data_IF_531571695092
#
_entry.id   IF_531571695092
#
_cell.length_a   1.000
_cell.length_b   1.000
_cell.length_c   1.000
_cell.angle_alpha   90.00
_cell.angle_beta   90.00
_cell.angle_gamma   90.00
#
_symmetry.space_group_name_H-M   'P 1'
#
loop_
_entity.id
_entity.type
_entity.pdbx_description
1 polymer ?
#
# COMPACT_ATOMS: atom_id res chain seq x y z
N UNK A 1 -6.22 -21.25 -13.53
CA UNK A 1 -5.24 -22.47 -12.02
C UNK A 1 -5.25 -22.33 -11.08
N UNK A 2 -5.67 -23.08 -9.89
CA UNK A 2 -4.54 -22.47 -8.83
C UNK A 2 -3.36 -23.52 -8.49
N UNK A 3 -2.19 -22.77 -8.41
CA UNK A 3 -0.54 -23.37 -8.54
C UNK A 3 -0.52 -24.10 -7.73
N UNK A 4 -1.04 -24.15 -6.44
CA UNK A 4 -1.48 -25.58 -5.25
C UNK A 4 -3.04 -26.36 -5.46
N UNK A 5 -2.92 -27.79 -5.37
CA UNK A 5 -4.00 -28.34 -4.47
C UNK A 5 -3.77 -28.03 -3.00
N UNK A 6 -4.54 -29.06 -2.27
CA UNK A 6 -4.50 -28.62 -0.61
C UNK A 6 -3.44 -30.09 -0.42
N UNK A 7 -3.27 -31.08 -1.58
CA UNK A 7 -2.68 -32.28 -1.56
C UNK A 7 -0.85 -31.54 -1.74
N UNK A 8 -1.21 -31.37 -2.83
CA UNK A 8 0.18 -30.21 -2.95
C UNK A 8 0.84 -30.00 -1.78
N UNK A 9 0.59 -28.71 -1.28
CA UNK A 9 0.48 -28.20 0.46
C UNK A 9 0.72 -29.06 1.45
N UNK A 10 0.06 -29.95 1.63
CA UNK A 10 0.17 -31.24 2.34
C UNK A 10 1.84 -32.24 2.59
N UNK A 11 1.95 -32.74 1.20
CA UNK A 11 3.21 -33.25 0.57
C UNK A 11 4.31 -32.52 0.68
N UNK A 12 4.33 -30.71 0.41
CA UNK A 12 5.18 -30.00 0.58
C UNK A 12 5.81 -30.08 2.24
N UNK A 13 5.09 -29.35 2.74
CA UNK A 13 5.10 -29.60 4.10
C UNK A 13 5.56 -30.58 4.75
N UNK A 14 5.35 -31.61 4.35
CA UNK A 14 6.21 -33.30 4.98
C UNK A 14 7.63 -33.20 3.85
N UNK A 15 7.83 -32.99 2.88
CA UNK A 15 9.08 -33.34 2.43
C UNK A 15 9.99 -32.77 2.35
N UNK A 16 9.69 -30.61 2.36
CA UNK A 16 10.70 -29.72 2.96
C UNK A 16 10.92 -29.83 3.79
N UNK A 17 11.00 -30.85 5.02
CA UNK A 17 11.31 -30.04 6.74
C UNK A 17 10.28 -29.02 7.19
N UNK A 18 9.37 -28.34 6.52
CA UNK A 18 8.61 -27.33 7.15
C UNK A 18 7.63 -27.90 8.59
N UNK A 19 8.19 -27.60 9.47
CA UNK A 19 7.73 -27.36 11.23
C UNK A 19 6.70 -26.47 11.94
N UNK A 20 6.58 -24.98 11.18
CA UNK A 20 5.43 -23.85 11.39
C UNK A 20 5.08 -23.47 9.90
N UNK A 21 3.37 -23.15 10.14
CA UNK A 21 3.16 -22.62 8.83
C UNK A 21 2.48 -21.48 9.49
N UNK A 22 2.94 -19.90 9.12
CA UNK A 22 2.19 -18.47 9.46
C UNK A 22 0.82 -18.40 8.76
N UNK A 23 -0.18 -18.57 9.16
CA UNK A 23 -1.05 -18.30 8.86
C UNK A 23 -1.62 -16.34 8.51
N UNK A 24 -1.70 -15.87 7.99
CA UNK A 24 -1.26 -14.49 7.69
C UNK A 24 -2.73 -13.48 7.09
N UNK A 25 -2.97 -12.90 7.89
CA UNK A 25 -4.18 -11.55 7.25
C UNK A 25 -3.62 -10.64 8.10
N UNK A 26 -4.85 -9.29 7.02
CA UNK A 26 -4.19 -7.95 7.71
C UNK A 26 -5.76 -7.36 7.78
N UNK A 27 -5.34 -6.80 9.25
CA UNK A 27 -6.14 -5.65 9.88
C UNK A 27 -6.99 -4.74 9.10
N UNK A 28 -7.78 -3.79 9.41
CA UNK A 28 -8.07 -2.80 8.54
C UNK A 28 -7.64 -1.75 8.30
N UNK A 29 -6.45 -1.68 9.32
CA UNK A 29 -5.51 -0.42 9.48
C UNK A 29 -4.08 -0.83 8.63
N UNK A 30 -3.96 -1.96 8.00
CA UNK A 30 -3.13 -2.23 7.09
C UNK A 30 -1.74 -2.73 7.90
N UNK A 31 -1.93 -3.72 9.68
CA UNK A 31 -1.10 -4.31 10.03
C UNK A 31 -1.01 -5.85 9.92
N UNK A 32 -0.08 -6.63 9.48
CA UNK A 32 -0.43 -7.88 9.05
C UNK A 32 -0.23 -8.41 10.87
N UNK A 33 -0.87 -9.84 10.56
CA UNK A 33 -1.39 -10.38 11.99
C UNK A 33 -1.11 -11.81 11.24
N UNK A 34 -0.73 -12.83 12.34
CA UNK A 34 -0.63 -14.05 12.00
C UNK A 34 -0.85 -14.98 13.18
N UNK A 35 -1.56 -16.30 13.17
CA UNK A 35 -1.87 -17.19 14.36
C UNK A 35 -0.41 -18.31 13.29
N UNK A 36 0.25 -18.90 14.03
CA UNK A 36 0.76 -19.79 13.33
C UNK A 36 0.84 -21.31 14.34
N UNK A 37 0.37 -21.84 13.18
CA UNK A 37 0.40 -23.43 13.34
C UNK A 37 1.46 -24.33 13.29
N UNK A 38 1.60 -25.78 13.93
CA UNK A 38 2.65 -26.50 13.70
C UNK A 38 1.87 -27.23 12.12
N UNK A 39 3.01 -28.27 11.65
CA UNK A 39 3.15 -28.86 10.54
C UNK A 39 1.93 -29.99 10.90
N UNK A 40 1.32 -30.53 11.65
CA UNK A 40 0.94 -31.40 12.44
C UNK A 40 -0.32 -31.18 11.86
N UNK A 41 -0.89 -29.80 12.18
CA UNK A 41 -2.00 -29.37 11.72
C UNK A 41 -2.75 -28.53 10.73
N UNK A 42 -1.21 -29.02 9.61
CA UNK A 42 -1.86 -28.15 7.81
C UNK A 42 -2.99 -29.02 7.38
N UNK A 43 -3.63 -29.87 7.56
CA UNK A 43 -4.63 -30.89 7.03
C UNK A 43 -5.79 -29.96 7.28
N UNK A 44 -5.98 -29.33 8.84
CA UNK A 44 -6.89 -28.25 9.72
C UNK A 44 -6.89 -26.99 8.67
N UNK A 45 -5.68 -26.30 8.79
CA UNK A 45 -5.59 -25.40 7.73
C UNK A 45 -5.58 -25.65 6.36
N UNK A 46 -5.46 -26.19 5.62
CA UNK A 46 -5.93 -26.43 4.40
C UNK A 46 -7.54 -26.55 4.16
N UNK A 47 -8.18 -27.06 5.74
CA UNK A 47 -9.85 -27.41 5.36
C UNK A 47 -10.36 -26.19 5.91
N UNK A 48 -9.77 -25.18 6.11
CA UNK A 48 -10.36 -23.69 6.63
C UNK A 48 -10.76 -24.28 8.17
N UNK A 49 -10.25 -24.67 8.76
CA UNK A 49 -10.42 -25.27 10.10
C UNK A 49 -10.10 -24.56 11.49
N UNK A 50 -9.06 -23.45 10.89
CA UNK A 50 -8.09 -22.66 12.19
C UNK A 50 -8.91 -21.26 12.46
N UNK A 51 -9.72 -21.38 13.31
CA UNK A 51 -11.06 -20.66 14.25
C UNK A 51 -9.49 -19.48 14.79
N UNK A 52 -9.74 -18.30 15.31
CA UNK A 52 -9.30 -17.34 15.95
C UNK A 52 -10.33 -16.25 16.70
N UNK A 53 -9.94 -15.36 17.60
CA UNK A 53 -10.65 -14.48 18.06
C UNK A 53 -10.66 -13.16 17.52
N UNK A 54 -11.80 -12.85 16.71
CA UNK A 54 -11.64 -12.26 15.85
C UNK A 54 -11.74 -10.97 16.91
N UNK A 55 -12.11 -10.85 17.95
CA UNK A 55 -13.06 -9.68 19.17
C UNK A 55 -11.00 -8.79 19.55
N UNK A 56 -10.29 -9.32 19.45
CA UNK A 56 -9.31 -8.73 19.95
C UNK A 56 -8.13 -8.37 18.92
N UNK A 57 -8.61 -8.09 17.58
CA UNK A 57 -8.32 -7.41 16.71
C UNK A 57 -8.78 -5.81 16.31
N UNK A 58 -8.39 -4.94 16.36
CA UNK A 58 -9.08 -3.62 16.06
C UNK A 58 -9.73 -3.50 15.10
N UNK A 59 -11.20 -3.36 15.67
CA UNK A 59 -11.75 -3.02 14.24
C UNK A 59 -12.36 -4.25 14.01
N UNK A 60 -12.19 -5.30 13.67
CA UNK A 60 -12.99 -6.49 13.58
C UNK A 60 -14.51 -7.08 14.23
N UNK A 61 -14.46 -7.82 15.33
CA UNK A 61 -16.09 -7.93 15.41
C UNK A 61 -15.86 -7.48 17.10
N UNK A 62 -17.18 -7.89 17.74
CA UNK A 62 -17.36 -7.13 18.86
C UNK A 62 -17.00 -9.02 19.88
N UNK A 63 -17.21 -8.63 21.15
CA UNK A 63 -16.63 -10.04 22.08
C UNK A 63 -17.92 -10.75 22.18
N UNK A 64 -19.20 -10.53 21.81
CA UNK A 64 -20.09 -11.80 21.73
C UNK A 64 -19.86 -12.15 20.22
N UNK A 65 -19.12 -12.02 19.11
CA UNK A 65 -19.30 -12.59 17.94
C UNK A 65 -17.96 -12.60 17.71
N UNK A 66 -16.90 -13.25 18.55
CA UNK A 66 -15.73 -13.06 18.54
C UNK A 66 -14.93 -14.24 17.47
N UNK A 67 -15.92 -14.98 18.03
CA UNK A 67 -15.04 -16.32 16.75
C UNK A 67 -15.04 -15.99 14.99
N UNK A 68 -13.58 -16.36 14.37
CA UNK A 68 -13.35 -15.96 12.92
C UNK A 68 -12.78 -16.90 12.62
N UNK A 69 -13.15 -17.72 11.18
CA UNK A 69 -11.91 -19.05 10.38
C UNK A 69 -11.17 -17.81 9.76
N UNK A 70 -9.63 -18.65 9.42
CA UNK A 70 -9.10 -18.54 8.52
C UNK A 70 -8.92 -19.46 7.20
N UNK A 71 -9.10 -19.10 5.83
CA UNK A 71 -9.64 -19.38 4.88
C UNK A 71 -8.27 -19.27 4.19
N UNK A 72 -7.09 -20.58 4.00
CA UNK A 72 -5.49 -19.89 3.24
C UNK A 72 -6.05 -19.75 1.81
N UNK A 73 -5.54 -18.98 0.74
CA UNK A 73 -5.13 -18.93 -0.26
C UNK A 73 -4.18 -19.30 -0.45
N UNK A 74 -4.44 -21.01 -1.50
CA UNK A 74 -3.13 -21.79 -1.41
C UNK A 74 -2.22 -21.36 -2.50
N UNK A 75 -2.62 -20.66 -3.04
CA UNK A 75 -1.50 -19.94 -4.11
C UNK A 75 -0.26 -19.27 -3.56
N UNK A 76 -0.62 -18.99 -2.52
CA UNK A 76 0.08 -17.60 -1.49
C UNK A 76 0.81 -18.71 -0.44
N UNK A 77 1.38 -19.65 -0.66
CA UNK A 77 2.32 -20.94 0.15
C UNK A 77 3.88 -20.36 -0.18
N UNK A 78 4.31 -19.80 0.52
CA UNK A 78 6.14 -19.97 0.69
C UNK A 78 6.49 -20.05 1.86
N UNK A 79 8.21 -20.41 1.47
CA UNK A 79 8.89 -20.74 2.57
C UNK A 79 9.56 -19.74 2.73
N UNK A 80 9.47 -19.24 4.49
CA UNK A 80 10.17 -17.63 4.37
C UNK A 80 12.22 -17.93 4.73
N UNK A 81 12.27 -17.47 3.81
CA UNK A 81 13.76 -17.84 3.79
C UNK A 81 15.23 -16.96 4.34
N UNK A 82 14.00 -16.17 5.48
CA UNK A 82 14.95 -16.16 6.71
C UNK A 82 14.97 -16.39 7.69
N UNK A 83 13.83 -17.78 7.99
CA UNK A 83 14.43 -18.57 8.99
C UNK A 83 15.15 -19.98 8.68
N UNK A 84 15.31 -20.33 9.82
CA UNK A 84 16.28 -21.58 9.66
C UNK A 84 15.75 -22.64 8.51
N UNK A 85 17.04 -23.05 8.27
CA UNK A 85 17.21 -23.99 7.19
C UNK A 85 16.85 -25.57 7.65
N UNK A 86 16.73 -25.87 8.90
CA UNK A 86 15.96 -26.97 9.17
C UNK A 86 14.79 -26.89 10.15
N UNK A 87 13.93 -27.34 9.89
CA UNK A 87 12.59 -26.80 10.63
C UNK A 87 12.10 -25.57 10.22
N UNK A 88 12.22 -25.60 8.89
CA UNK A 88 11.51 -24.14 7.70
C UNK A 88 10.27 -23.83 8.55
N UNK A 89 10.15 -22.97 8.51
CA UNK A 89 8.80 -21.91 7.95
C UNK A 89 8.50 -21.38 7.13
N UNK A 90 6.90 -21.58 6.49
CA UNK A 90 6.38 -21.66 5.56
C UNK A 90 4.92 -19.94 5.84
N UNK A 91 4.63 -20.19 4.68
CA UNK A 91 3.42 -19.17 5.13
C UNK A 91 2.03 -19.13 4.45
N UNK A 92 0.87 -19.26 4.34
CA UNK A 92 -0.41 -18.40 3.70
C UNK A 92 -0.81 -17.22 4.18
N UNK A 93 -1.33 -16.70 3.08
CA UNK A 93 -2.02 -15.72 3.54
C UNK A 93 -3.58 -15.97 3.27
N UNK A 94 -4.49 -15.73 4.48
CA UNK A 94 -5.49 -16.11 4.62
C UNK A 94 -6.57 -14.83 4.38
N UNK A 95 -7.76 -15.23 4.22
CA UNK A 95 -8.58 -14.73 3.76
C UNK A 95 -9.57 -15.03 5.30
N UNK A 96 -10.78 -13.87 5.62
CA UNK A 96 -11.02 -14.42 7.17
C UNK A 96 -12.77 -14.42 6.68
N UNK A 97 -12.77 -15.48 7.72
CA UNK A 97 -14.91 -16.11 7.00
C UNK A 97 -15.32 -15.83 8.66
N UNK A 98 -16.76 -15.82 9.00
CA UNK A 98 -17.63 -15.69 10.02
C UNK A 98 -17.61 -17.07 9.93
N UNK A 99 -18.11 -17.97 11.18
CA UNK A 99 -18.86 -19.37 11.90
C UNK A 99 -19.62 -19.99 10.66
N UNK A 100 -20.44 -19.16 10.20
CA UNK A 100 -21.73 -19.65 8.83
C UNK A 100 -20.62 -20.05 7.95
N UNK A 101 -19.51 -19.54 7.75
CA UNK A 101 -18.75 -19.65 6.37
C UNK A 101 -19.42 -18.69 4.92
N UNK A 102 -19.63 -17.70 5.69
CA UNK A 102 -19.66 -16.60 4.85
C UNK A 102 -18.38 -15.43 4.82
N UNK A 103 -17.64 -15.01 3.95
CA UNK A 103 -16.43 -14.14 4.63
C UNK A 103 -17.08 -12.58 4.93
N UNK A 104 -16.14 -12.44 5.84
CA UNK A 104 -16.37 -11.59 6.87
C UNK A 104 -15.88 -10.15 6.10
N UNK A 105 -17.24 -9.50 6.49
CA UNK A 105 -17.46 -7.82 5.53
C UNK A 105 -16.06 -6.88 6.12
N UNK A 106 -15.29 -7.15 7.50
CA UNK A 106 -14.35 -6.62 7.81
C UNK A 106 -13.05 -6.84 7.09
N UNK A 107 -12.72 -7.59 6.26
CA UNK A 107 -11.52 -8.27 5.68
C UNK A 107 -11.02 -7.15 4.57
N UNK A 108 -10.29 -6.68 4.77
CA UNK A 108 -9.42 -5.95 3.60
C UNK A 108 -9.36 -6.82 2.47
N UNK A 109 -8.57 -7.99 2.75
CA UNK A 109 -8.37 -8.47 1.28
C UNK A 109 -9.70 -9.07 0.55
N UNK A 110 -10.65 -9.45 1.39
CA UNK A 110 -12.14 -9.49 0.61
C UNK A 110 -12.30 -8.33 0.28
N UNK A 111 -12.15 -7.00 0.69
CA UNK A 111 -13.04 -5.88 0.02
C UNK A 111 -12.64 -5.86 -1.22
N UNK A 112 -11.37 -5.90 -1.33
CA UNK A 112 -10.12 -5.92 -2.81
C UNK A 112 -10.93 -7.18 -3.88
N UNK A 113 -11.18 -8.12 -3.42
CA UNK A 113 -11.64 -9.73 -4.23
C UNK A 113 -13.50 -8.95 -4.41
N UNK A 114 -13.84 -8.56 -3.72
CA UNK A 114 -15.05 -7.64 -4.12
C UNK A 114 -15.26 -6.87 -5.08
N UNK A 115 -13.97 -6.02 -5.22
CA UNK A 115 -13.78 -4.86 -6.38
C UNK A 115 -13.56 -5.31 -7.56
N UNK A 116 -12.36 -6.31 -7.26
CA UNK A 116 -11.72 -6.93 -8.72
C UNK A 116 -12.56 -7.84 -9.10
N UNK A 117 -14.11 -8.52 -8.52
CA UNK A 117 -15.05 -9.25 -9.00
C UNK A 117 -16.17 -8.08 -9.68
N UNK A 118 -16.07 -7.03 -9.17
CA UNK A 118 -16.75 -5.67 -10.49
C UNK A 118 -16.26 -5.72 -11.49
N UNK A 119 -14.39 -5.30 -11.31
CA UNK A 119 -13.72 -5.55 -12.56
C UNK A 119 -14.12 -6.08 -13.19
N UNK A 120 -13.81 -7.88 -12.98
CA UNK A 120 -13.82 -8.77 -13.79
C UNK A 120 -15.47 -8.78 -14.62
N UNK A 121 -16.59 -8.49 -14.06
CA UNK A 121 -18.12 -8.47 -14.67
C UNK A 121 -18.35 -7.18 -15.53
N UNK A 122 -17.46 -6.28 -15.56
CA UNK A 122 -17.07 -5.28 -16.81
C UNK A 122 -16.40 -5.91 -17.96
N UNK A 123 -15.48 -6.95 -17.67
CA UNK A 123 -14.68 -7.95 -18.47
C UNK A 123 -13.00 -7.10 -18.64
N UNK A 124 -13.13 -6.35 -17.18
CA UNK A 124 -11.66 -6.22 -17.25
C UNK A 124 -10.72 -7.02 -15.81
N UNK A 125 -9.35 -6.88 -16.03
CA UNK A 125 -7.95 -7.15 -15.32
C UNK A 125 -7.64 -6.15 -14.59
N UNK A 126 -7.18 -5.93 -13.47
CA UNK A 126 -6.47 -5.04 -13.31
C UNK A 126 -4.84 -5.17 -12.20
N UNK A 127 -4.15 -4.83 -13.38
CA UNK A 127 -2.97 -4.42 -12.72
C UNK A 127 -2.32 -3.78 -12.20
N UNK A 128 -1.45 -4.14 -11.27
CA UNK A 128 -0.77 -2.70 -10.37
C UNK A 128 0.91 -2.99 -10.01
N UNK A 129 1.92 -2.21 -10.53
CA UNK A 129 3.00 -2.30 -9.96
C UNK A 129 3.56 -0.72 -8.54
N UNK A 130 3.66 -1.24 -7.34
CA UNK A 130 3.97 -0.41 -6.57
C UNK A 130 5.73 0.07 -6.54
N UNK A 131 5.43 1.22 -6.23
CA UNK A 131 6.62 1.54 -5.66
C UNK A 131 7.01 1.97 -4.34
N UNK A 132 7.46 1.22 -3.48
CA UNK A 132 7.44 1.26 -2.54
C UNK A 132 8.71 1.85 -1.26
N UNK A 133 8.87 2.73 -1.10
CA UNK A 133 9.95 3.16 -0.69
C UNK A 133 9.75 3.29 0.57
N UNK A 134 11.18 3.42 1.80
CA UNK A 134 11.61 3.03 3.06
C UNK A 134 12.75 3.44 3.19
N UNK A 135 12.64 4.08 5.08
CA UNK A 135 13.82 4.59 5.53
C UNK A 135 14.50 3.25 6.64
N UNK A 136 16.09 3.51 6.26
CA UNK A 136 17.08 2.83 7.52
C UNK A 136 17.24 3.60 8.71
N UNK A 137 17.54 3.56 9.46
CA UNK A 137 17.94 3.75 10.73
C UNK A 137 18.29 2.91 11.87
N UNK A 138 19.73 3.80 12.24
CA UNK A 138 20.11 3.11 13.42
C UNK A 138 19.60 2.46 14.17
N UNK A 139 19.85 1.66 15.40
CA UNK A 139 19.59 1.51 16.27
C UNK A 139 20.27 1.75 17.66
N UNK A 140 19.99 2.37 18.83
CA UNK A 140 20.74 2.29 20.17
C UNK A 140 21.38 1.39 20.42
N UNK A 141 21.87 1.29 21.96
CA UNK A 141 22.75 0.09 22.39
C UNK A 141 21.54 -0.90 23.06
N UNK A 142 20.42 -1.04 23.14
CA UNK A 142 19.53 -1.83 23.69
C UNK A 142 18.69 -2.25 22.23
N UNK A 143 19.05 -1.87 20.95
CA UNK A 143 18.41 -2.26 19.78
C UNK A 143 17.35 -1.51 19.68
N UNK A 144 16.47 -0.26 20.53
CA UNK A 144 15.76 0.48 20.04
C UNK A 144 16.13 1.17 18.96
N UNK A 145 14.65 1.23 18.24
CA UNK A 145 15.03 2.35 17.18
C UNK A 145 15.03 3.78 17.46
N UNK A 146 16.40 4.90 16.22
CA UNK A 146 16.65 5.51 16.68
C UNK A 146 15.83 6.42 15.60
N UNK A 147 16.02 7.95 15.39
CA UNK A 147 16.16 8.91 14.08
C UNK A 147 17.42 9.04 13.33
N UNK A 148 18.53 8.18 13.74
CA UNK A 148 19.98 8.21 13.10
C UNK A 148 20.02 7.58 11.78
N UNK A 149 19.89 8.31 10.66
CA UNK A 149 20.15 7.68 9.65
C UNK A 149 21.11 6.86 9.72
N UNK A 150 21.05 5.36 8.76
CA UNK A 150 22.16 4.57 8.34
C UNK A 150 23.31 5.14 7.36
N UNK A 151 23.37 6.07 6.88
CA UNK A 151 24.06 7.16 5.68
C UNK A 151 23.51 8.41 5.84
N UNK A 152 24.46 9.36 5.22
CA UNK A 152 23.95 10.57 4.34
C UNK A 152 24.34 10.32 2.61
N UNK A 153 23.86 9.69 2.34
CA UNK A 153 23.95 9.07 0.56
C UNK A 153 22.52 10.15 -0.06
N UNK A 154 22.52 9.78 -1.05
CA UNK A 154 21.68 10.80 -1.83
C UNK A 154 21.11 9.99 -3.16
N UNK A 155 20.84 10.76 -4.11
CA UNK A 155 20.02 9.64 -5.12
C UNK A 155 20.70 9.57 -5.99
N UNK A 156 20.46 7.53 -6.14
CA UNK A 156 21.61 6.98 -6.92
C UNK A 156 23.07 6.67 -6.33
N UNK A 157 23.56 7.51 -4.98
CA UNK A 157 24.90 7.16 -4.66
C UNK A 157 24.82 5.57 -4.31
N UNK A 158 26.39 5.09 -4.48
CA UNK A 158 26.27 4.01 -4.29
C UNK A 158 27.99 3.71 -3.50
N UNK A 159 27.87 2.58 -2.77
CA UNK A 159 29.05 2.15 -1.92
C UNK A 159 30.42 3.20 -2.46
N UNK A 160 31.28 3.64 -1.29
CA UNK A 160 31.35 3.40 -0.01
C UNK A 160 30.06 4.72 0.86
N UNK A 161 29.51 5.74 -0.05
CA UNK A 161 28.14 6.44 0.43
C UNK A 161 27.32 6.03 1.01
N UNK A 162 26.37 4.69 0.09
CA UNK A 162 25.12 4.05 0.77
C UNK A 162 25.60 2.74 1.10
N UNK A 163 25.59 2.84 2.81
CA UNK A 163 25.53 2.03 3.54
C UNK A 163 24.74 1.09 3.71
N UNK A 164 23.56 1.74 2.89
CA UNK A 164 22.19 0.89 2.95
C UNK A 164 22.24 -0.53 1.90
N UNK A 165 23.65 -0.62 0.88
CA UNK A 165 23.24 -1.00 -0.36
C UNK A 165 23.41 -2.64 0.27
N UNK A 166 23.70 -3.17 1.39
CA UNK A 166 24.53 -4.71 1.33
C UNK A 166 22.56 -5.31 2.10
N UNK A 167 22.26 -4.53 3.17
CA UNK A 167 20.55 -5.14 3.52
C UNK A 167 19.68 -4.91 2.27
N UNK A 168 19.36 -3.90 1.59
CA UNK A 168 18.98 -4.02 0.33
C UNK A 168 19.19 -5.04 -0.78
N UNK A 169 20.58 -5.21 -0.74
CA UNK A 169 20.87 -6.86 -1.63
C UNK A 169 20.04 -7.74 -1.16
N UNK A 170 20.23 -8.29 0.30
CA UNK A 170 19.90 -9.01 1.29
C UNK A 170 18.57 -9.43 0.99
N UNK A 171 17.63 -8.25 0.91
CA UNK A 171 16.55 -8.19 0.87
C UNK A 171 15.93 -8.39 -0.68
N UNK A 172 16.52 -8.11 -1.31
CA UNK A 172 16.17 -8.38 -3.11
C UNK A 172 16.43 -9.79 -3.27
N UNK A 173 17.56 -10.56 -2.81
CA UNK A 173 17.61 -12.17 -2.83
C UNK A 173 16.64 -12.81 -2.25
N UNK A 174 16.28 -12.47 -0.83
CA UNK A 174 14.84 -13.14 -0.38
C UNK A 174 13.77 -13.23 -1.24
N UNK A 175 13.40 -12.18 -1.13
CA UNK A 175 12.11 -11.56 -2.23
C UNK A 175 12.16 -12.57 -3.46
N UNK A 176 13.42 -12.60 -4.22
CA UNK A 176 13.31 -13.32 -5.17
C UNK A 176 13.33 -14.79 -5.44
N UNK A 177 13.73 -15.21 -3.81
CA UNK A 177 13.45 -16.90 -3.36
C UNK A 177 12.32 -16.84 -3.50
N UNK A 178 11.57 -16.04 -2.92
CA UNK A 178 10.09 -16.35 -2.80
C UNK A 178 8.96 -16.19 -3.98
N UNK A 179 9.92 -15.76 -5.20
CA UNK A 179 9.22 -15.65 -6.36
C UNK A 179 8.75 -14.45 -7.01
N UNK A 180 9.39 -13.19 -6.37
CA UNK A 180 9.43 -11.66 -6.56
C UNK A 180 10.67 -11.72 -8.18
N UNK A 181 9.86 -11.04 -8.72
CA UNK A 181 10.92 -10.31 -9.64
C UNK A 181 11.18 -8.98 -9.69
N UNK A 182 12.41 -8.50 -9.34
CA UNK A 182 12.86 -7.53 -9.25
C UNK A 182 13.60 -6.73 -10.08
N UNK A 183 12.67 -5.35 -10.25
CA UNK A 183 13.03 -4.60 -11.48
C UNK A 183 14.33 -3.78 -10.96
N UNK A 184 14.76 -2.94 -10.10
CA UNK A 184 15.57 -2.07 -9.52
C UNK A 184 15.84 -1.88 -8.27
N UNK A 185 16.67 -1.75 -7.65
CA UNK A 185 17.01 -1.43 -6.38
C UNK A 185 17.99 -0.01 -6.15
N UNK A 186 17.80 0.85 -5.38
CA UNK A 186 18.90 1.93 -5.27
C UNK A 186 18.67 2.80 -4.22
N UNK A 187 19.46 3.58 -3.87
CA UNK A 187 19.39 4.62 -2.86
C UNK A 187 18.17 5.79 -3.10
N UNK A 188 17.62 6.83 -2.34
CA UNK A 188 16.58 7.47 -2.57
C UNK A 188 17.11 8.78 -2.29
N UNK A 189 16.48 10.23 -2.40
CA UNK A 189 17.06 11.08 -2.45
C UNK A 189 17.30 11.81 -1.05
N UNK A 190 17.09 11.34 0.44
CA UNK A 190 16.55 11.60 1.19
C UNK A 190 18.13 10.45 2.17
N UNK A 191 18.85 10.98 3.00
CA UNK A 191 19.46 10.50 3.59
C UNK A 191 19.04 8.78 4.11
N UNK A 192 19.45 8.07 4.27
CA UNK A 192 18.85 6.79 5.17
C UNK A 192 17.70 6.24 4.19
N UNK A 193 17.33 6.82 2.84
CA UNK A 193 15.98 6.15 1.95
C UNK A 193 16.32 5.69 1.18
N UNK A 194 15.37 4.47 1.04
CA UNK A 194 15.83 3.65 -0.04
C UNK A 194 14.14 3.10 -0.65
N UNK A 195 14.92 2.76 -1.94
CA UNK A 195 13.63 1.96 -2.77
C UNK A 195 14.02 0.72 -3.38
N UNK A 196 13.16 -0.44 -3.72
CA UNK A 196 12.82 -1.33 -4.07
C UNK A 196 11.56 -1.68 -4.55
N UNK A 197 12.15 -1.57 -6.65
CA UNK A 197 11.40 -1.97 -7.66
C UNK A 197 10.97 -3.49 -8.00
N UNK A 198 9.47 -3.63 -7.85
CA UNK A 198 9.44 -5.15 -8.22
C UNK A 198 8.64 -5.19 -9.35
N UNK A 199 7.96 -6.34 -10.03
CA UNK A 199 7.20 -6.34 -11.18
C UNK A 199 6.03 -6.30 -10.89
N UNK A 200 5.13 -5.50 -11.68
CA UNK A 200 3.32 -5.50 -11.10
C UNK A 200 2.76 -6.86 -11.36
N UNK A 201 2.12 -6.89 -10.99
CA UNK A 201 1.31 -8.33 -10.73
C UNK A 201 -0.61 -7.76 -11.12
N UNK A 202 -1.23 -8.90 -10.54
CA UNK A 202 -2.74 -8.82 -10.52
C UNK A 202 -3.30 -8.35 -9.24
N UNK A 203 -3.38 -6.94 -9.19
CA UNK A 203 -3.91 -6.22 -7.78
C UNK A 203 -4.42 -7.56 -6.33
N UNK A 204 -4.34 -8.21 -6.45
CA UNK A 204 -4.57 -8.89 -5.31
C UNK A 204 -3.63 -9.47 -5.26
N UNK A 205 -2.75 -10.01 -5.78
CA UNK A 205 -1.54 -10.64 -5.89
C UNK A 205 -0.53 -9.40 -5.28
N UNK A 206 -0.47 -8.42 -6.19
CA UNK A 206 0.32 -7.37 -5.66
C UNK A 206 0.09 -6.81 -4.23
N UNK A 207 -1.27 -6.77 -3.41
CA UNK A 207 -1.30 -6.42 -2.42
C UNK A 207 -0.38 -7.19 -1.35
N UNK A 208 -0.83 -8.19 -1.80
CA UNK A 208 -0.15 -9.92 -1.00
C UNK A 208 1.19 -9.07 -1.16
N UNK A 209 2.08 -8.79 -2.33
CA UNK A 209 3.74 -8.98 -2.38
C UNK A 209 3.90 -7.56 -1.38
N UNK A 210 3.21 -6.32 -1.68
CA UNK A 210 3.67 -5.07 -0.34
C UNK A 210 3.28 -5.31 0.59
N UNK A 211 2.37 -6.40 1.17
CA UNK A 211 2.32 -6.84 2.62
C UNK A 211 3.40 -7.95 3.16
N UNK A 212 4.05 -8.87 2.21
CA UNK A 212 5.03 -9.00 1.86
C UNK A 212 6.70 -8.81 2.23
N UNK A 213 6.40 -7.67 1.09
CA UNK A 213 7.57 -6.50 1.32
C UNK A 213 8.01 -5.83 2.58
N UNK A 214 6.77 -5.36 2.75
CA UNK A 214 7.60 -4.63 3.95
C UNK A 214 7.70 -5.48 5.25
N UNK A 215 7.25 -6.48 4.93
CA UNK A 215 7.74 -7.94 6.43
C UNK A 215 9.10 -8.20 6.11
N UNK A 216 9.32 -8.48 4.71
CA UNK A 216 10.96 -8.62 4.23
C UNK A 216 11.87 -7.74 4.39
N UNK A 217 11.31 -6.36 4.46
CA UNK A 217 12.06 -5.28 4.48
C UNK A 217 12.59 -5.16 5.96
N UNK A 218 11.62 -4.91 7.06
CA UNK A 218 11.85 -4.78 8.44
C UNK A 218 12.58 -5.74 8.99
N UNK A 219 12.21 -7.29 8.80
CA UNK A 219 13.01 -8.33 9.13
C UNK A 219 14.51 -8.47 8.89
N UNK A 220 15.16 -8.02 7.64
CA UNK A 220 16.24 -8.33 7.17
C UNK A 220 16.78 -7.10 8.00
N UNK A 221 16.11 -5.66 7.90
CA UNK A 221 16.92 -4.69 8.34
C UNK A 221 17.13 -5.10 9.54
N UNK A 222 16.22 -5.56 9.78
CA UNK A 222 16.96 -6.05 12.03
C UNK A 222 17.43 -6.95 12.03
N UNK A 223 17.70 -7.86 11.12
CA UNK A 223 19.09 -8.83 11.16
C UNK A 223 20.62 -8.51 10.89
N UNK A 224 20.63 -6.96 9.86
CA UNK A 224 21.69 -6.26 9.77
C UNK A 224 22.02 -5.07 10.78
N UNK A 225 21.35 -5.09 11.86
CA UNK A 225 21.30 -4.31 12.97
C UNK A 225 20.61 -2.86 12.77
N UNK A 226 19.66 -2.97 11.59
CA UNK A 226 18.87 -1.35 11.49
C UNK A 226 17.90 -1.76 11.92
N UNK A 227 17.21 -0.58 11.73
CA UNK A 227 15.49 -0.51 11.81
C UNK A 227 15.01 -0.01 10.66
N UNK A 228 13.82 -0.53 10.19
CA UNK A 228 13.71 0.11 8.68
C UNK A 228 12.07 0.13 9.04
N UNK A 229 11.55 1.25 8.23
CA UNK A 229 10.60 2.20 8.88
C UNK A 229 9.29 2.61 7.82
N UNK A 230 8.70 2.37 7.53
CA UNK A 230 7.19 2.37 6.27
C UNK A 230 6.63 4.21 7.05
N UNK A 231 7.23 4.76 7.68
CA UNK A 231 6.49 6.17 7.99
C UNK A 231 6.75 7.32 7.10
N UNK A 232 5.68 7.80 6.63
CA UNK A 232 5.47 8.61 5.43
C UNK A 232 6.36 9.65 5.61
N UNK A 233 6.34 10.45 6.75
CA UNK A 233 7.52 11.59 7.51
C UNK A 233 8.65 11.22 8.34
N UNK A 234 9.08 10.85 8.55
CA UNK A 234 10.08 10.21 9.74
C UNK A 234 11.47 11.22 10.13
N UNK A 235 11.32 11.96 9.24
CA UNK A 235 12.60 13.37 10.12
C UNK A 235 11.62 14.45 9.15
N UNK A 236 11.83 16.02 10.08
CA UNK A 236 11.50 17.10 9.57
C UNK A 236 12.80 17.46 8.19
N UNK A 237 12.25 18.53 7.51
CA UNK A 237 13.21 19.08 6.92
C UNK A 237 13.88 18.58 5.31
N UNK A 238 13.22 17.16 5.15
CA UNK A 238 14.00 16.15 4.45
C UNK A 238 12.74 14.83 3.34
N UNK A 239 13.31 14.92 2.00
CA UNK A 239 11.77 14.17 2.07
C UNK A 239 11.35 12.78 2.41
N UNK A 240 10.02 12.70 2.19
CA UNK A 240 9.20 11.67 3.32
C UNK A 240 8.75 10.45 2.11
N UNK A 241 9.00 9.26 2.36
CA UNK A 241 8.40 8.05 1.37
C UNK A 241 6.98 7.95 1.12
N UNK A 242 6.98 7.70 -0.54
CA UNK A 242 6.05 7.30 -1.02
C UNK A 242 5.42 5.98 -1.22
N UNK A 243 4.50 5.39 -2.00
CA UNK A 243 4.38 4.32 -2.23
C UNK A 243 3.57 4.48 -3.82
N UNK A 244 4.37 5.01 -4.68
CA UNK A 244 3.52 5.21 -6.22
C UNK A 244 2.76 3.75 -6.49
N UNK A 245 2.01 4.29 -7.12
CA UNK A 245 1.13 2.83 -7.73
C UNK A 245 0.55 3.41 -8.90
N UNK A 246 1.69 2.28 -9.71
CA UNK A 246 1.19 2.86 -11.01
C UNK A 246 -0.07 1.26 -11.46
N UNK A 247 -0.83 1.67 -12.24
CA UNK A 247 -2.11 1.20 -12.49
C UNK A 247 -2.34 1.07 -14.12
N UNK A 248 -2.59 -0.48 -14.69
CA UNK A 248 -3.37 -0.61 -15.59
C UNK A 248 -4.40 -1.54 -15.78
N UNK A 249 -5.76 -0.96 -16.63
CA UNK A 249 -6.70 -2.54 -16.72
C UNK A 249 -6.55 -3.04 -17.94
N UNK A 250 -6.66 -4.46 -18.23
CA UNK A 250 -6.74 -5.59 -19.09
C UNK A 250 -7.70 -5.99 -19.69
N UNK A 251 -8.38 -6.26 -20.98
CA UNK A 251 -9.38 -6.81 -21.63
C UNK A 251 -8.85 -7.84 -22.69
N UNK A 252 -9.19 -9.14 -22.29
CA UNK A 252 -8.93 -9.97 -23.11
C UNK A 252 -6.99 -10.38 -23.49
N UNK A 253 -6.30 -9.99 -22.68
CA UNK A 253 -4.95 -10.17 -22.20
C UNK A 253 -4.39 -8.53 -23.30
N UNK A 254 -5.28 -7.68 -23.75
CA UNK A 254 -4.46 -5.97 -24.22
C UNK A 254 -4.72 -4.88 -22.94
N UNK A 255 -3.49 -4.62 -23.33
CA UNK A 255 -3.71 -3.07 -22.02
C UNK A 255 -4.87 -1.84 -22.20
N UNK A 256 -5.90 -1.83 -21.90
CA UNK A 256 -6.96 -0.94 -22.26
C UNK A 256 -6.96 0.32 -22.31
N UNK A 257 -5.71 0.83 -21.50
CA UNK A 257 -5.35 2.33 -21.79
C UNK A 257 -4.83 2.73 -22.96
N UNK A 258 -4.03 1.77 -23.75
CA UNK A 258 -3.51 2.19 -24.81
C UNK A 258 -4.13 2.30 -25.95
N UNK A 259 -3.98 2.93 -26.95
CA UNK A 259 -4.52 3.32 -27.96
C UNK A 259 -3.24 4.06 -29.19
N UNK A 260 -3.13 3.41 -30.44
CA UNK A 260 -2.43 3.77 -31.34
C UNK A 260 -2.45 5.26 -31.98
N UNK A 261 -3.94 4.98 -31.88
CA UNK A 261 -4.38 6.81 -32.86
C UNK A 261 -4.96 7.52 -31.55
N UNK A 262 -5.12 7.32 -30.55
CA UNK A 262 -5.32 8.27 -29.52
C UNK A 262 -4.21 9.81 -29.41
N UNK A 263 -4.96 10.37 -28.87
CA UNK A 263 -4.19 11.71 -27.94
C UNK A 263 -2.98 11.13 -27.22
N UNK A 264 -1.60 11.14 -27.30
CA UNK A 264 -0.37 10.85 -26.51
C UNK A 264 -0.44 9.18 -26.58
N UNK A 265 -1.54 8.31 -27.46
CA UNK A 265 -1.29 7.07 -27.81
C UNK A 265 -2.05 6.50 -26.32
N UNK A 266 -3.10 7.20 -25.75
CA UNK A 266 -3.78 6.58 -24.41
C UNK A 266 -4.85 6.68 -25.32
N UNK A 267 -5.82 5.37 -25.07
CA UNK A 267 -7.31 5.43 -25.48
C UNK A 267 -8.61 6.49 -24.38
N UNK A 268 -9.63 6.52 -24.88
CA UNK A 268 -10.46 7.09 -24.07
C UNK A 268 -10.91 6.32 -22.56
N UNK A 269 -10.48 5.36 -22.57
CA UNK A 269 -10.86 4.46 -21.35
C UNK A 269 -9.74 5.33 -20.12
N UNK A 270 -8.39 5.12 -20.68
CA UNK A 270 -7.28 6.02 -19.87
C UNK A 270 -7.64 6.98 -19.35
N UNK A 271 -8.07 7.87 -19.83
CA UNK A 271 -8.73 9.34 -19.54
C UNK A 271 -9.67 9.27 -18.92
N UNK A 272 -10.94 8.51 -18.83
CA UNK A 272 -12.17 8.25 -18.22
C UNK A 272 -11.48 7.73 -16.67
N UNK A 273 -10.22 6.68 -17.08
CA UNK A 273 -9.99 6.52 -15.30
C UNK A 273 -9.24 7.27 -14.28
N UNK A 274 -8.08 8.46 -15.70
CA UNK A 274 -7.96 9.54 -14.39
C UNK A 274 -9.12 10.49 -14.20
N UNK A 275 -10.00 10.86 -15.03
CA UNK A 275 -10.75 11.73 -14.18
C UNK A 275 -11.63 11.10 -13.56
N UNK A 276 -12.27 10.00 -13.12
CA UNK A 276 -12.68 8.92 -11.83
C UNK A 276 -11.86 9.26 -10.83
N UNK A 277 -10.32 8.92 -11.02
CA UNK A 277 -9.59 9.04 -9.63
C UNK A 277 -9.00 10.77 -9.11
N UNK A 278 -9.21 11.11 -9.88
CA UNK A 278 -9.11 13.10 -9.13
C UNK A 278 -10.56 13.52 -9.29
N UNK A 279 -11.37 13.22 -9.70
CA UNK A 279 -13.26 13.25 -9.08
C UNK A 279 -12.65 12.77 -7.60
N UNK A 280 -12.42 11.90 -7.15
CA UNK A 280 -13.02 10.96 -5.90
C UNK A 280 -11.74 10.64 -4.95
N UNK A 281 -10.56 11.72 -5.52
CA UNK A 281 -8.87 11.57 -4.43
C UNK A 281 -9.45 12.44 -3.26
N UNK A 282 -10.29 13.03 -3.15
CA UNK A 282 -10.41 13.74 -1.52
C UNK A 282 -10.64 12.76 -0.48
N UNK A 283 -11.79 12.14 -1.26
CA UNK A 283 -12.44 11.07 -0.16
C UNK A 283 -11.53 9.42 -0.51
N UNK A 284 -10.70 9.85 -1.22
CA UNK A 284 -10.01 8.39 -1.14
C UNK A 284 -8.60 8.82 -0.36
N UNK A 285 -8.23 9.88 0.15
CA UNK A 285 -6.80 10.27 0.45
C UNK A 285 -6.62 9.79 1.98
N UNK A 286 -7.80 9.82 2.79
CA UNK A 286 -7.85 9.25 4.47
C UNK A 286 -7.49 7.45 3.75
N UNK A 287 -7.50 6.87 2.76
CA UNK A 287 -6.97 5.31 2.98
C UNK A 287 -5.82 5.54 2.25
N UNK A 288 -5.54 6.34 1.17
CA UNK A 288 -3.63 6.15 0.85
C UNK A 288 -3.04 6.76 1.25
N UNK A 289 -3.50 7.76 2.69
CA UNK A 289 -2.57 8.64 3.35
C UNK A 289 -3.02 8.40 4.69
N UNK A 290 -2.75 7.02 5.57
CA UNK A 290 -3.70 6.47 6.67
C UNK A 290 -3.67 7.66 7.76
N UNK A 291 -2.38 8.22 8.28
CA UNK A 291 -1.94 8.64 9.73
C UNK A 291 -2.01 10.02 9.62
N UNK A 292 -1.86 10.93 10.73
CA UNK A 292 -1.67 12.21 11.18
C UNK A 292 -0.14 12.48 10.36
N UNK A 293 1.25 11.21 10.65
CA UNK A 293 1.99 11.79 9.44
C UNK A 293 2.06 11.69 8.33
N UNK A 294 1.06 11.35 7.29
CA UNK A 294 1.31 11.22 6.42
C UNK A 294 0.78 12.63 5.45
N UNK A 295 0.45 13.21 6.43
CA UNK A 295 -0.01 14.90 6.16
C UNK A 295 1.63 16.08 6.42
N UNK A 296 2.36 15.29 6.88
CA UNK A 296 3.94 16.36 6.94
C UNK A 296 4.49 15.59 5.80
N UNK A 297 3.92 14.57 4.88
CA UNK A 297 4.90 14.35 3.80
C UNK A 297 4.15 15.05 2.26
N UNK A 298 2.39 15.26 2.57
CA UNK A 298 1.76 15.65 1.74
C UNK A 298 2.17 17.54 1.78
N UNK A 299 2.89 17.94 1.91
CA UNK A 299 3.43 19.03 1.43
C UNK A 299 4.18 19.82 0.85
N UNK A 300 3.92 21.61 0.26
CA UNK A 300 5.28 21.35 -0.91
C UNK A 300 6.24 21.78 -0.66
N UNK A 301 7.06 21.12 -1.82
CA UNK A 301 8.77 21.54 -1.78
C UNK A 301 9.78 20.15 -1.28
N UNK A 302 8.64 18.89 -0.88
CA UNK A 302 9.36 17.94 -0.81
C UNK A 302 8.92 17.04 -1.87
N UNK A 303 8.53 17.33 -3.39
CA UNK A 303 8.23 15.96 -4.13
C UNK A 303 6.97 15.31 -4.14
N UNK A 304 6.65 15.23 -2.77
CA UNK A 304 5.18 14.97 -2.70
C UNK A 304 4.17 15.54 -3.28
N UNK A 305 2.59 14.82 -3.82
CA UNK A 305 2.35 16.08 -5.04
C UNK A 305 0.57 15.95 -3.66
N UNK A 306 0.75 17.41 -3.56
CA UNK A 306 -0.63 18.19 -2.81
C UNK A 306 -1.95 18.72 -3.60
N UNK A 307 -1.75 18.40 -4.85
CA UNK A 307 -2.75 19.03 -5.67
C UNK A 307 -3.67 18.27 -6.57
N UNK A 308 -4.51 18.34 -7.08
CA UNK A 308 -5.71 17.19 -7.56
C UNK A 308 -5.16 18.02 -9.58
N UNK A 309 -4.38 17.32 -10.00
CA UNK A 309 -3.85 17.69 -11.28
C UNK A 309 -2.90 16.32 -11.70
N UNK A 310 -3.41 16.12 -13.24
CA UNK A 310 -2.44 15.29 -14.01
C UNK A 310 -1.86 15.71 -14.90
N UNK A 311 -0.45 14.81 -15.32
CA UNK A 311 0.46 15.07 -16.36
C UNK A 311 1.18 13.95 -17.41
N UNK A 312 1.66 14.31 -18.31
CA UNK A 312 2.08 13.21 -18.86
C UNK A 312 3.81 13.55 -18.59
N UNK A 313 4.55 14.71 -18.27
CA UNK A 313 6.19 14.99 -18.24
C UNK A 313 6.13 15.00 -16.54
N UNK A 314 5.18 16.04 -16.04
CA UNK A 314 5.50 16.73 -14.29
C UNK A 314 5.39 15.60 -13.59
N UNK A 315 6.25 15.81 -13.05
CA UNK A 315 6.26 14.79 -11.79
C UNK A 315 6.04 15.24 -10.02
N UNK A 316 5.63 16.93 -10.52
CA UNK A 316 4.49 17.72 -8.90
C UNK A 316 3.26 16.70 -9.50
N UNK A 317 2.57 16.46 -10.63
CA UNK A 317 1.68 16.24 -10.66
C UNK A 317 1.39 15.32 -9.28
N UNK A 318 0.04 14.58 -9.59
CA UNK A 318 -0.91 14.05 -8.60
C UNK A 318 -0.94 12.49 -9.39
N UNK A 319 -0.93 12.75 -10.50
CA UNK A 319 -1.70 11.54 -11.55
C UNK A 319 -0.37 11.60 -12.57
N UNK A 320 0.83 10.87 -12.62
CA UNK A 320 1.51 10.74 -13.98
C UNK A 320 1.16 9.98 -14.93
N UNK A 321 1.53 10.24 -16.01
CA UNK A 321 1.42 9.25 -17.06
C UNK A 321 3.04 8.70 -17.57
N UNK A 322 3.82 7.56 -17.56
CA UNK A 322 4.71 7.16 -17.52
C UNK A 322 4.80 7.12 -19.49
N UNK A 323 6.47 7.19 -20.18
CA UNK A 323 6.44 7.29 -21.08
C UNK A 323 6.30 6.41 -21.89
N UNK A 324 6.64 5.08 -20.69
CA UNK A 324 5.98 3.62 -22.00
C UNK A 324 4.54 3.88 -22.57
N UNK A 325 4.42 2.82 -23.14
CA UNK A 325 2.75 2.67 -24.28
C UNK A 325 2.70 1.16 -24.91
N UNK A 326 2.18 1.00 -25.68
CA UNK A 326 1.43 -0.59 -25.99
C UNK A 326 1.00 -1.08 -24.50
N UNK A 327 1.72 -2.30 -24.14
CA UNK A 327 0.92 -3.20 -23.19
C UNK A 327 1.77 -2.49 -21.45
N UNK A 328 3.08 -1.71 -21.41
CA UNK A 328 3.13 -1.00 -20.75
C UNK A 328 2.74 0.56 -20.26
N UNK A 329 1.52 0.56 -20.70
CA UNK A 329 0.72 1.78 -20.66
C UNK A 329 -0.03 2.06 -19.52
N UNK A 330 0.61 2.70 -18.87
CA UNK A 330 -0.17 2.94 -17.54
C UNK A 330 -0.38 4.75 -16.42
N UNK A 331 -1.24 4.33 -15.62
CA UNK A 331 -1.79 5.21 -14.99
C UNK A 331 -0.37 5.34 -13.25
N UNK A 332 -0.06 6.46 -13.07
CA UNK A 332 1.15 6.46 -11.55
C UNK A 332 -0.06 7.32 -11.26
N UNK A 333 -0.16 7.05 -10.13
CA UNK A 333 -0.71 7.74 -8.88
C UNK A 333 0.49 7.70 -7.73
N UNK A 334 0.90 9.44 -7.36
CA UNK A 334 2.26 9.91 -6.71
C UNK A 334 1.66 10.12 -5.11
N UNK A 335 -0.27 9.95 -4.86
CA UNK A 335 -0.01 9.94 -3.31
C UNK A 335 0.17 9.66 -2.35
N UNK A 336 -0.17 8.20 -2.27
CA UNK A 336 -0.12 7.28 -1.61
C UNK A 336 0.77 7.17 -1.35
N UNK A 337 1.12 6.55 0.31
CA UNK A 337 2.09 6.44 1.31
C UNK A 337 2.21 5.00 1.40
N UNK A 338 3.40 4.85 1.81
CA UNK A 338 3.58 3.20 2.30
C UNK A 338 3.03 2.56 3.48
N UNK A 339 2.11 3.65 4.54
CA UNK A 339 1.74 3.19 5.56
C UNK A 339 0.82 2.64 5.52
N UNK A 340 -0.43 3.42 4.29
CA UNK A 340 -1.91 2.68 3.97
C UNK A 340 -2.06 1.23 3.64
N UNK A 341 -3.32 0.71 3.78
CA UNK A 341 -3.45 -0.60 3.80
C UNK A 341 -3.45 -0.85 2.35
N UNK A 342 -3.09 -1.99 1.69
CA UNK A 342 -2.71 -1.90 0.09
C UNK A 342 -4.22 -2.24 -0.67
N UNK A 343 -4.39 -3.66 0.32
CA UNK A 343 -6.09 -3.89 -0.01
C UNK A 343 -6.94 -2.56 -0.45
N UNK A 344 -6.95 -2.11 0.92
CA UNK A 344 -8.52 -1.06 0.73
C UNK A 344 -7.87 0.12 -0.79
N UNK A 345 -6.42 0.54 -0.11
CA UNK A 345 -6.21 1.43 -1.12
C UNK A 345 -6.21 1.12 -2.75
N UNK A 346 -5.99 -0.38 -3.09
CA UNK A 346 -6.68 -0.71 -4.44
C UNK A 346 -7.94 -0.52 -4.94
N UNK A 347 -8.38 -0.95 -3.41
CA UNK A 347 -10.10 -1.12 -3.54
C UNK A 347 -10.64 0.33 -3.97
N UNK A 348 -10.20 1.59 -3.22
CA UNK A 348 -10.73 2.94 -3.67
C UNK A 348 -10.14 3.27 -4.33
N UNK A 349 -9.13 2.85 -5.80
CA UNK A 349 -8.11 3.63 -6.90
C UNK A 349 -8.96 2.85 -7.73
N UNK A 350 -9.48 1.37 -7.42
CA UNK A 350 -10.35 0.81 -8.83
C UNK A 350 -11.81 0.91 -9.12
N UNK A 351 -12.57 1.32 -7.84
CA UNK A 351 -13.65 1.77 -7.73
C UNK A 351 -13.76 3.21 -8.63
N UNK A 352 -12.84 4.00 -7.90
CA UNK A 352 -12.77 5.44 -7.99
C UNK A 352 -11.95 5.31 -10.42
N UNK A 353 -11.58 4.62 -10.47
CA UNK A 353 -11.54 4.41 -12.22
C UNK A 353 -11.90 3.90 -12.37
N UNK A 354 -12.98 3.01 -12.21
CA UNK A 354 -14.12 2.15 -13.16
C UNK A 354 -15.59 3.09 -12.81
N UNK A 355 -15.42 3.82 -12.19
CA UNK A 355 -16.53 5.52 -12.14
C UNK A 355 -16.34 6.26 -13.17
N UNK A 356 -15.55 6.77 -13.24
CA UNK A 356 -14.76 7.06 -14.25
C UNK A 356 -15.40 6.90 -15.60
N UNK A 357 -14.85 5.54 -15.91
CA UNK A 357 -15.29 4.70 -16.87
C UNK A 357 -16.42 4.52 -17.10
N UNK A 358 -17.50 4.01 -16.21
CA UNK A 358 -18.56 3.86 -16.52
C UNK A 358 -19.85 5.53 -17.00
N UNK A 359 -18.93 6.75 -16.32
CA UNK A 359 -19.89 7.97 -16.47
C UNK A 359 -19.16 8.39 -17.68
N UNK A 360 -17.80 7.75 -18.25
CA UNK A 360 -17.65 8.35 -19.15
C UNK A 360 -16.62 9.69 -18.75
N UNK A 361 -16.29 10.48 -17.57
CA UNK A 361 -15.91 11.32 -17.03
C UNK A 361 -14.59 11.73 -17.97
N UNK A 362 -14.26 13.31 -18.16
CA UNK A 362 -13.33 13.74 -18.48
C UNK A 362 -12.48 14.97 -17.87
N UNK A 363 -10.88 14.17 -17.79
CA UNK A 363 -10.09 14.97 -17.15
C UNK A 363 -10.00 16.35 -17.16
N UNK A 364 -9.78 17.02 -16.44
CA UNK A 364 -9.09 18.39 -16.66
C UNK A 364 -8.45 19.00 -17.40
N UNK A 365 -7.83 19.54 -18.10
CA UNK A 365 -6.77 19.73 -19.06
C UNK A 365 -5.26 19.58 -18.47
N UNK A 366 -4.57 18.96 -18.62
CA UNK A 366 -3.59 18.85 -18.09
C UNK A 366 -2.66 19.81 -18.09
N UNK A 367 -1.61 19.12 -16.63
CA UNK A 367 -0.86 20.69 -15.86
C UNK A 367 0.75 20.37 -16.53
N UNK A 368 1.31 21.12 -17.25
CA UNK A 368 2.65 21.07 -18.06
C UNK A 368 3.85 21.59 -16.56
N UNK A 369 3.11 22.78 -16.53
CA UNK A 369 4.15 23.66 -15.29
C UNK A 369 4.28 22.87 -14.03
N UNK A 370 5.04 23.66 -13.25
CA UNK A 370 5.74 23.39 -12.24
C UNK A 370 4.49 23.95 -10.93
N UNK A 371 3.39 23.10 -10.44
CA UNK A 371 2.18 23.54 -9.82
C UNK A 371 2.30 24.13 -8.45
N UNK A 372 4.01 23.81 -8.22
CA UNK A 372 4.21 24.19 -6.53
C UNK A 372 4.37 25.70 -6.96
N UNK A 373 5.19 26.37 -8.33
CA UNK A 373 4.93 28.00 -8.25
C UNK A 373 3.89 28.76 -8.74
N UNK A 374 3.07 28.12 -8.79
CA UNK A 374 1.54 28.71 -8.96
C UNK A 374 1.35 29.50 -7.63
N UNK A 375 0.28 30.67 -7.59
CA UNK A 375 -0.71 31.17 -6.73
C UNK A 375 -1.65 30.42 -6.60
N UNK A 376 -1.74 30.66 -5.75
CA UNK A 376 -3.54 30.57 -5.21
C UNK A 376 -4.66 30.30 -6.07
N UNK A 377 -4.21 31.70 -6.46
CA UNK A 377 -5.84 32.62 -8.03
C UNK A 377 -5.00 31.64 -8.86
N UNK A 378 -4.05 31.39 -9.63
CA UNK A 378 -4.10 30.69 -10.85
C UNK A 378 -4.25 29.19 -10.65
N UNK A 379 -4.20 28.37 -9.18
CA UNK A 379 -4.37 27.40 -9.19
C UNK A 379 -5.85 27.17 -9.42
N UNK A 380 -6.84 28.23 -8.37
CA UNK A 380 -8.37 28.14 -8.71
C UNK A 380 -8.56 28.30 -9.56
N UNK A 381 -8.11 29.30 -10.35
CA UNK A 381 -8.31 29.46 -12.74
C UNK A 381 -8.56 28.58 -13.06
N UNK A 382 -7.54 27.34 -12.78
CA UNK A 382 -7.21 25.72 -13.67
C UNK A 382 -7.83 24.97 -12.83
N UNK A 383 -9.07 25.13 -12.03
CA UNK A 383 -9.80 24.21 -11.44
C UNK A 383 -8.81 23.49 -10.67
N UNK A 384 -7.32 23.46 -9.96
CA UNK A 384 -6.86 22.73 -9.41
C UNK A 384 -7.13 22.80 -7.80
N UNK A 385 -7.58 22.01 -7.13
CA UNK A 385 -7.77 22.11 -5.83
C UNK A 385 -6.45 21.10 -5.13
N UNK A 386 -6.73 21.53 -3.54
CA UNK A 386 -5.51 21.29 -2.95
C UNK A 386 -6.18 19.63 -2.16
N UNK A 387 -5.02 18.92 -1.66
CA UNK A 387 -5.83 17.54 -1.23
C UNK A 387 -6.14 18.02 0.52
N UNK A 388 -6.40 17.30 0.83
CA UNK A 388 -6.96 17.57 2.51
C UNK A 388 -5.50 17.56 3.55
N UNK A 389 -5.68 18.49 4.00
CA UNK A 389 -4.00 18.87 4.87
C UNK A 389 -3.87 18.74 6.12
N UNK A 390 -5.03 17.75 6.69
CA UNK A 390 -5.15 17.05 7.76
C UNK A 390 -5.70 15.60 7.53
N UNK A 391 -5.53 14.31 8.54
CA UNK A 391 -5.78 13.47 8.57
C UNK A 391 -7.57 13.66 9.16
N UNK A 392 -8.37 14.50 9.49
CA UNK A 392 -9.79 15.16 10.29
C UNK A 392 -10.45 15.38 8.67
N UNK A 393 -9.57 16.25 7.84
CA UNK A 393 -10.17 16.71 7.41
C UNK A 393 -9.96 15.88 5.86
N UNK A 394 -9.26 14.87 5.82
CA UNK A 394 -9.56 13.62 4.97
C UNK A 394 -10.26 12.55 5.09
N UNK A 395 -10.89 12.34 6.41
CA UNK A 395 -11.90 11.21 6.75
C UNK A 395 -13.25 12.20 6.87
N UNK A 396 -13.39 13.21 7.25
CA UNK A 396 -14.72 14.30 6.58
C UNK A 396 -14.76 13.93 5.01
N UNK A 397 -13.70 14.04 4.21
CA UNK A 397 -14.24 14.35 2.76
C UNK A 397 -14.32 12.97 2.39
N UNK A 398 -13.47 11.91 2.94
CA UNK A 398 -14.54 9.97 2.60
C UNK A 398 -15.49 10.01 3.28
N UNK A 399 -16.16 10.31 4.50
CA UNK A 399 -17.58 10.02 4.99
C UNK A 399 -18.47 10.79 4.09
N UNK A 400 -18.41 11.86 2.92
CA UNK A 400 -18.98 12.07 1.80
C UNK A 400 -18.93 11.73 0.69
N UNK A 401 -18.01 10.87 0.36
CA UNK A 401 -17.49 10.11 -0.68
C UNK A 401 -18.55 8.79 -0.94
N UNK A 402 -19.28 8.69 -1.53
CA UNK A 402 -20.83 7.53 -1.53
C UNK A 402 -20.03 6.50 -2.14
N UNK A 403 -19.45 6.61 -3.21
CA UNK A 403 -18.47 5.71 -3.79
C UNK A 403 -17.39 5.06 -3.25
N UNK A 404 -16.30 5.52 -2.19
CA UNK A 404 -15.70 5.24 -1.03
C UNK A 404 -16.21 4.45 -0.30
N UNK A 405 -17.17 5.01 0.42
CA UNK A 405 -18.03 4.36 1.21
C UNK A 405 -18.74 2.83 0.63
N UNK A 406 -19.05 3.11 -0.18
CA UNK A 406 -19.76 1.84 -1.03
C UNK A 406 -18.43 0.73 -1.44
N UNK A 407 -17.79 0.88 -1.57
CA UNK A 407 -16.67 0.34 -2.32
C UNK A 407 -16.26 -0.11 -1.08
N UNK A 408 -15.52 0.07 0.50
CA UNK A 408 -15.39 -0.43 1.19
C UNK A 408 -16.06 -0.60 2.09
N UNK A 409 -17.41 -0.80 2.17
CA UNK A 409 -18.59 -1.46 2.60
C UNK A 409 -18.44 -0.70 4.30
N UNK A 410 -19.53 -0.75 4.77
CA UNK A 410 -19.87 0.19 6.15
C UNK A 410 -19.24 -0.32 7.21
N UNK A 411 -19.08 -1.65 7.06
CA UNK A 411 -18.62 -2.19 8.67
C UNK A 411 -17.23 -1.40 8.53
N UNK A 412 -16.38 -1.46 7.64
CA UNK A 412 -15.00 -1.09 7.24
C UNK A 412 -14.93 0.46 7.70
N UNK A 413 -15.77 1.03 6.78
CA UNK A 413 -16.23 2.66 6.95
C UNK A 413 -16.62 3.21 8.63
N UNK A 414 -17.39 2.43 9.34
CA UNK A 414 -17.44 2.65 10.64
C UNK A 414 -16.32 2.41 11.72
N UNK A 415 -15.88 1.35 11.55
CA UNK A 415 -15.10 1.23 12.00
C UNK A 415 -13.14 1.84 12.26
N UNK A 416 -12.96 1.75 10.64
CA UNK A 416 -11.81 2.85 10.04
C UNK A 416 -12.11 4.47 10.53
N UNK A 417 -13.27 5.00 10.26
CA UNK A 417 -13.89 5.97 10.67
C UNK A 417 -13.43 6.62 12.54
N UNK A 418 -13.61 5.54 13.40
CA UNK A 418 -13.59 5.55 14.82
C UNK A 418 -12.51 5.49 15.24
N UNK A 419 -11.15 4.61 14.54
CA UNK A 419 -10.23 4.51 14.83
C UNK A 419 -9.33 5.80 14.10
N UNK A 420 -9.76 6.39 13.34
CA UNK A 420 -9.15 7.39 12.59
C UNK A 420 -9.45 8.90 13.46
N UNK A 421 -10.32 9.06 13.64
CA UNK A 421 -10.73 9.98 14.56
C UNK A 421 -9.71 9.77 16.34
N UNK A 422 -9.85 8.59 16.98
CA UNK A 422 -9.42 8.48 17.85
C UNK A 422 -8.49 8.77 17.71
N UNK A 423 -7.13 8.17 16.68
CA UNK A 423 -5.47 8.89 16.32
C UNK A 423 -5.74 10.33 16.04
N UNK A 424 -6.61 10.81 15.69
CA UNK A 424 -6.62 12.34 15.71
C UNK A 424 -6.86 12.83 16.75
N UNK A 425 -7.57 12.82 17.39
CA UNK A 425 -7.67 13.25 18.84
C UNK A 425 -6.91 13.06 19.74
N UNK A 426 -6.05 12.46 19.78
CA UNK A 426 -4.76 12.01 20.64
C UNK A 426 -3.67 12.46 20.05
N UNK A 427 -3.76 13.01 18.54
CA UNK A 427 -2.52 13.63 18.37
C UNK A 427 -2.49 15.20 18.51
N UNK A 428 -3.95 16.09 18.27
CA UNK A 428 -4.30 17.44 18.36
C UNK A 428 -3.96 17.69 19.78
N UNK A 429 -4.23 16.48 20.56
CA UNK A 429 -3.98 17.25 22.10
C UNK A 429 -2.38 16.61 22.69
N UNK A 430 -2.02 16.45 21.52
CA UNK A 430 -0.64 15.96 21.85
C UNK A 430 0.23 17.82 22.29
N UNK A 431 1.27 18.09 23.35
CA UNK A 431 1.73 19.07 23.20
C UNK A 431 3.08 18.60 22.88
N UNK A 432 4.01 19.17 21.53
CA UNK A 432 5.02 18.91 20.93
C UNK A 432 6.60 19.79 21.12
N UNK A 433 6.85 19.28 20.94
CA UNK A 433 8.62 19.97 21.69
C UNK A 433 8.97 21.50 21.09
N UNK A 434 8.02 21.36 19.48
CA UNK A 434 8.22 22.76 18.67
C UNK A 434 7.42 23.60 19.44
N UNK A 435 6.32 23.00 19.99
CA UNK A 435 5.24 24.18 20.75
C UNK A 435 6.05 24.66 22.31
N UNK A 436 6.00 23.71 22.66
CA UNK A 436 6.76 24.21 24.11
C UNK A 436 8.29 25.17 24.06
N UNK A 437 9.49 24.64 22.70
CA UNK A 437 10.27 25.48 22.29
C UNK A 437 9.71 27.25 21.80
N UNK A 438 8.62 27.22 21.04
CA UNK A 438 8.17 28.61 20.35
C UNK A 438 7.60 29.10 21.72
N UNK A 439 6.59 28.93 22.20
CA UNK A 439 5.67 29.08 23.36
C UNK A 439 5.90 29.18 24.43
N UNK A 440 7.05 28.37 25.08
CA UNK A 440 7.02 28.41 26.38
C UNK A 440 7.55 29.52 27.38
N UNK A 441 8.27 30.35 26.80
CA UNK A 441 9.44 31.61 27.39
C UNK A 441 8.77 32.75 26.93
N UNK A 442 7.51 32.56 25.40
CA UNK A 442 6.57 33.75 24.86
C UNK A 442 5.42 34.19 25.42
N UNK A 443 4.52 32.96 26.25
CA UNK A 443 3.41 33.07 26.57
C UNK A 443 3.03 32.63 27.95
#
# INVERSE_FOLDING_TARGET
>A
MSKFTKEDIVRIVREDDVEFIRMQFTDIFGQLKNVAITASQIEKAVNNEIMIDGSSIEGFVRIQESDQYLHPDLDTFTILPWRPQHGKVARLICDVYNPDSTPFIGDPRGALRRMLKKAADMGYSFNVGPECEFFLFQTDEDGKPTTTTNDEAGYFDLGPLDHGESTRREICMALETMGFEIEASHHEVAAGQHEIDFKYAEALAAADNIMTFKLAVKTLAQKNGLHATFMPKPIFGINGSGMHTNMSLFKDGKNVFFDETGDRKLSADAYHFIAGLLHHIGGMTAILNPLVNSYKRLVPGYEAPCYTAWSASNRSALIRIPAARGQATRVELRCPDPACNPYLALTVCLAAGLDGIEKKMTPPAEITGNIFAMSPAEREAKGIRSLPGTLHDAVAAMQKDELVCSALGEHIVSQYVAGKEKEWDSYRTHVSNWEIEKYLVTY
#
